data_IF_900669474535
#
_entry.id   IF_900669474535
#
_cell.length_a   1.000
_cell.length_b   1.000
_cell.length_c   1.000
_cell.angle_alpha   90.00
_cell.angle_beta   90.00
_cell.angle_gamma   90.00
#
_symmetry.space_group_name_H-M   'P 1'
#
loop_
_entity.id
_entity.type
_entity.pdbx_description
1 polymer ?
#
# COMPACT_ATOMS: atom_id res chain seq x y z
N UNK A 1 -6.92 -6.94 9.31
CA UNK A 1 -7.96 -6.87 8.45
C UNK A 1 -9.11 -8.06 8.14
N UNK A 2 -9.61 -8.19 10.01
CA UNK A 2 -10.75 -9.38 10.10
C UNK A 2 -12.02 -9.07 8.87
N UNK A 3 -12.73 -7.77 8.82
CA UNK A 3 -13.99 -7.47 8.60
C UNK A 3 -13.96 -7.28 6.63
N UNK A 4 -12.63 -7.47 6.44
CA UNK A 4 -12.80 -8.10 4.97
C UNK A 4 -13.36 -9.20 4.60
N UNK A 5 -14.16 -9.52 3.28
CA UNK A 5 -15.22 -10.33 3.29
C UNK A 5 -13.66 -11.00 1.99
N UNK A 6 -14.09 -12.44 1.96
CA UNK A 6 -12.96 -13.37 1.21
C UNK A 6 -13.39 -12.29 -0.69
N UNK A 7 -12.23 -12.28 -1.18
CA UNK A 7 -11.97 -11.75 -2.26
C UNK A 7 -12.31 -9.96 -1.73
N UNK A 8 -12.52 -9.65 -1.03
CA UNK A 8 -12.80 -8.15 -0.72
C UNK A 8 -11.21 -7.36 -0.68
N UNK A 9 -11.13 -6.15 -1.40
CA UNK A 9 -10.13 -5.66 -2.01
C UNK A 9 -10.16 -4.44 -0.51
N UNK A 10 -8.69 -3.98 -0.26
CA UNK A 10 -8.61 -2.79 0.04
C UNK A 10 -7.80 -2.03 -0.71
N UNK A 11 -8.11 -0.08 -1.54
CA UNK A 11 -7.57 0.14 -2.13
C UNK A 11 -7.33 1.25 -1.34
N UNK A 12 -5.65 1.63 -1.93
CA UNK A 12 -5.32 2.75 -0.81
C UNK A 12 -3.89 3.19 -1.39
N UNK A 13 -4.41 5.28 -1.79
CA UNK A 13 -3.61 5.75 -2.52
C UNK A 13 -3.20 7.04 -1.46
N UNK A 14 -1.25 6.43 -1.63
CA UNK A 14 -0.40 6.97 -0.31
C UNK A 14 0.30 8.18 -0.98
N UNK A 15 -0.26 9.17 -0.42
CA UNK A 15 0.59 10.73 -0.64
C UNK A 15 1.75 10.70 -0.07
N UNK A 16 2.60 11.58 -0.02
CA UNK A 16 4.31 11.50 1.06
C UNK A 16 4.93 12.38 0.00
N UNK A 17 5.83 12.60 0.82
CA UNK A 17 6.88 14.08 0.20
C UNK A 17 5.78 15.50 0.65
N UNK A 18 6.85 16.53 0.49
CA UNK A 18 6.16 18.18 0.58
C UNK A 18 5.64 17.70 2.68
N UNK A 19 4.82 18.51 3.21
CA UNK A 19 4.88 18.49 4.35
C UNK A 19 4.25 17.45 5.23
N UNK A 20 4.04 15.89 4.05
CA UNK A 20 3.66 14.52 4.88
C UNK A 20 4.35 13.85 4.85
N UNK A 21 5.72 14.55 4.45
CA UNK A 21 7.11 14.25 5.08
C UNK A 21 7.03 12.31 3.99
N UNK A 22 7.85 11.55 4.69
CA UNK A 22 7.72 10.20 4.27
C UNK A 22 8.10 9.41 5.51
N UNK A 23 7.91 9.28 6.50
CA UNK A 23 7.34 8.31 7.66
C UNK A 23 6.55 7.74 7.59
N UNK A 24 5.46 8.11 7.39
CA UNK A 24 3.96 7.75 7.26
C UNK A 24 4.15 6.33 5.97
N UNK A 25 4.81 6.99 4.82
CA UNK A 25 4.96 5.87 3.94
C UNK A 25 5.97 4.88 4.04
N UNK A 26 7.07 4.91 4.37
CA UNK A 26 7.90 4.31 4.79
C UNK A 26 7.43 3.14 5.72
N UNK A 27 7.01 3.24 6.73
CA UNK A 27 6.23 2.79 7.82
C UNK A 27 5.16 1.55 7.40
N UNK A 28 4.27 2.24 6.37
CA UNK A 28 3.79 1.91 5.53
C UNK A 28 3.98 0.49 4.34
N UNK A 29 5.04 0.70 4.16
CA UNK A 29 5.87 -0.05 2.69
C UNK A 29 6.49 -1.26 3.63
N UNK A 30 7.22 -1.23 5.23
CA UNK A 30 7.57 -2.01 5.94
C UNK A 30 6.21 -2.99 6.22
N UNK A 31 5.73 -2.67 6.91
CA UNK A 31 4.65 -3.53 7.50
C UNK A 31 3.72 -4.44 5.97
N UNK A 32 3.72 -3.80 5.13
CA UNK A 32 2.38 -4.41 4.01
C UNK A 32 3.70 -5.69 3.66
N UNK A 33 4.68 -5.68 3.13
CA UNK A 33 5.72 -6.84 3.14
C UNK A 33 5.54 -8.12 4.12
N UNK A 34 4.98 -7.34 5.56
CA UNK A 34 5.26 -8.78 6.77
C UNK A 34 3.68 -9.48 6.49
N UNK A 35 2.69 -8.75 6.00
CA UNK A 35 1.39 -9.66 5.72
C UNK A 35 1.61 -10.70 4.80
N UNK A 36 1.20 -11.74 5.76
CA UNK A 36 0.69 -13.52 5.56
C UNK A 36 0.37 -13.39 4.03
N UNK A 37 0.90 -14.19 3.08
CA UNK A 37 0.77 -14.25 1.43
C UNK A 37 -0.13 -15.47 1.27
N UNK A 38 -0.42 -16.17 2.09
CA UNK A 38 -1.33 -17.28 2.09
C UNK A 38 -2.99 -16.66 2.49
N UNK A 39 -2.85 -15.42 3.24
CA UNK A 39 -4.31 -15.05 3.47
C UNK A 39 -4.58 -14.03 2.42
N UNK A 40 -3.11 -13.27 2.26
CA UNK A 40 -3.40 -12.27 1.19
C UNK A 40 -2.74 -12.16 0.05
N UNK A 41 -2.94 -11.21 -0.52
CA UNK A 41 -2.51 -10.50 -2.06
C UNK A 41 -2.09 -9.40 -1.78
N UNK A 42 -0.50 -9.00 -1.99
CA UNK A 42 -0.72 -7.16 -1.81
C UNK A 42 -0.08 -6.81 -3.06
N UNK A 43 -0.40 -5.93 -3.65
CA UNK A 43 0.56 -5.11 -5.09
C UNK A 43 0.84 -3.57 -4.26
N UNK A 44 1.87 -3.32 -4.82
CA UNK A 44 1.79 -2.51 -4.64
C UNK A 44 2.66 -1.70 -5.87
N UNK A 45 1.38 -0.81 -6.67
CA UNK A 45 2.22 -0.26 -7.73
C UNK A 45 2.73 1.23 -7.59
N UNK A 46 3.48 1.61 -8.63
CA UNK A 46 4.59 3.37 -8.24
C UNK A 46 4.71 3.77 -9.95
N UNK A 47 4.70 5.14 -9.63
CA UNK A 47 5.30 5.88 -10.99
C UNK A 47 6.91 6.34 -11.22
N UNK A 48 7.25 5.24 -11.81
CA UNK A 48 9.24 4.98 -11.93
C UNK A 48 9.99 6.30 -12.32
N UNK A 49 9.15 7.14 -13.15
CA UNK A 49 9.66 7.66 -13.98
C UNK A 49 9.05 9.43 -13.61
N UNK A 50 8.10 9.52 -12.66
CA UNK A 50 7.35 10.96 -12.64
C UNK A 50 8.35 11.31 -11.36
N UNK A 51 8.22 12.63 -11.46
CA UNK A 51 9.40 13.36 -10.16
C UNK A 51 8.51 13.85 -9.08
N UNK A 52 8.96 14.33 -7.93
CA UNK A 52 7.87 14.85 -7.43
C UNK A 52 7.18 14.27 -6.40
N UNK A 53 7.73 12.60 -5.56
CA UNK A 53 6.94 11.90 -5.19
C UNK A 53 5.52 11.45 -5.36
N UNK A 54 5.27 10.76 -7.03
CA UNK A 54 3.70 10.93 -7.23
C UNK A 54 3.44 9.56 -6.25
N UNK A 55 2.10 10.27 -6.24
CA UNK A 55 1.10 9.09 -5.55
C UNK A 55 1.62 7.59 -6.02
N UNK A 56 1.54 6.54 -4.14
CA UNK A 56 1.86 5.38 -4.79
C UNK A 56 0.41 4.56 -4.58
N UNK A 57 0.04 3.53 -5.66
CA UNK A 57 -1.15 2.40 -4.80
C UNK A 57 -0.79 1.93 -4.05
N UNK A 58 -1.77 0.86 -3.20
CA UNK A 58 -1.52 -0.16 -2.50
C UNK A 58 -2.75 -0.79 -2.66
N UNK A 59 -2.72 -2.00 -3.22
CA UNK A 59 -4.02 -3.37 -3.07
C UNK A 59 -4.03 -4.18 -2.36
N UNK A 60 -5.13 -5.03 -1.51
CA UNK A 60 -4.95 -5.57 -0.56
C UNK A 60 -6.03 -6.32 -0.90
N UNK A 61 -5.86 -7.75 -1.34
CA UNK A 61 -7.02 -8.30 -1.29
C UNK A 61 -7.06 -10.04 -0.68
N UNK A 62 -7.85 -9.91 0.24
CA UNK A 62 -8.30 -11.39 0.89
C UNK A 62 -8.55 -12.62 0.37
N UNK A 63 -7.63 -13.40 0.27
CA UNK A 63 -7.78 -14.95 -0.26
C UNK A 63 -8.49 -15.55 0.32
#
# INVERSE_FOLDING_TARGET
MRLLKKNGLIVMVVYYGGDSGFEEKDTLMEYITTIDCKKYSVLRAEFVNQPNCPPLLVLIEKL
#
